data_IF_391044694138
#
_entry.id   IF_391044694138
#
_cell.length_a   1.000
_cell.length_b   1.000
_cell.length_c   1.000
_cell.angle_alpha   90.00
_cell.angle_beta   90.00
_cell.angle_gamma   90.00
#
_symmetry.space_group_name_H-M   'P 1'
#
loop_
_entity.id
_entity.type
_entity.pdbx_description
1 polymer ?
#
# COMPACT_ATOMS: atom_id res chain seq x y z
N UNK A 1 -14.33 1.58 21.18
CA UNK A 1 -14.48 2.36 22.82
C UNK A 1 -16.00 1.93 23.40
N UNK A 2 -17.20 2.92 22.92
CA UNK A 2 -18.50 2.80 23.24
C UNK A 2 -19.27 1.34 22.95
N UNK A 3 -18.93 0.81 21.92
CA UNK A 3 -18.93 -0.54 21.52
C UNK A 3 -18.94 -1.45 22.54
N UNK A 4 -17.49 -1.71 22.87
CA UNK A 4 -17.29 -2.32 24.39
C UNK A 4 -17.77 -2.22 24.87
N UNK A 5 -18.71 -0.75 25.65
CA UNK A 5 -18.95 -0.77 27.37
C UNK A 5 -20.64 -1.43 27.05
N UNK A 6 -21.00 -1.56 26.17
CA UNK A 6 -22.14 -1.88 25.81
C UNK A 6 -22.33 -3.22 26.95
N UNK A 7 -22.98 -3.42 27.82
CA UNK A 7 -23.94 -4.61 28.37
C UNK A 7 -24.28 -5.60 27.98
N UNK A 8 -24.23 -6.83 27.66
CA UNK A 8 -24.79 -7.90 26.99
C UNK A 8 -24.72 -7.95 25.31
N UNK A 9 -25.42 -8.68 24.85
CA UNK A 9 -25.41 -8.94 23.54
C UNK A 9 -26.42 -7.94 23.04
N UNK A 10 -26.18 -7.29 21.99
CA UNK A 10 -26.85 -6.20 21.40
C UNK A 10 -27.59 -7.26 19.89
N UNK A 11 -29.04 -7.14 19.60
CA UNK A 11 -29.32 -7.67 18.39
C UNK A 11 -30.84 -7.48 18.01
N UNK A 12 -30.75 -7.37 16.75
CA UNK A 12 -32.08 -6.57 16.04
C UNK A 12 -33.30 -7.68 15.57
N UNK A 13 -32.16 -9.25 15.19
CA UNK A 13 -32.88 -10.30 14.88
C UNK A 13 -34.37 -10.40 15.95
N UNK A 14 -35.32 -10.50 15.68
CA UNK A 14 -36.37 -10.83 16.78
C UNK A 14 -36.45 -12.35 16.85
N UNK A 15 -36.30 -13.55 15.82
CA UNK A 15 -35.85 -14.59 16.77
C UNK A 15 -34.93 -14.84 17.71
N UNK A 16 -33.62 -14.51 17.55
CA UNK A 16 -32.44 -14.28 18.54
C UNK A 16 -32.76 -13.85 19.53
N UNK A 17 -33.65 -12.66 19.34
CA UNK A 17 -33.71 -11.60 21.00
C UNK A 17 -34.92 -12.45 21.46
N UNK A 18 -35.67 -13.35 21.04
CA UNK A 18 -36.90 -14.57 21.58
C UNK A 18 -36.26 -15.53 22.15
N UNK A 19 -35.01 -16.47 21.57
CA UNK A 19 -34.28 -17.24 21.60
C UNK A 19 -33.30 -16.82 23.39
N UNK A 20 -32.54 -15.47 22.96
CA UNK A 20 -32.21 -15.11 24.24
C UNK A 20 -32.91 -14.58 25.59
N UNK A 21 -34.07 -13.98 25.32
CA UNK A 21 -35.19 -14.03 26.57
C UNK A 21 -35.51 -15.32 26.91
N UNK A 22 -35.80 -16.06 26.17
CA UNK A 22 -36.56 -17.46 26.85
C UNK A 22 -35.39 -18.80 27.78
N UNK A 23 -33.89 -18.02 27.32
CA UNK A 23 -33.17 -18.70 27.83
C UNK A 23 -32.52 -18.09 29.27
N UNK A 24 -32.88 -16.87 29.05
CA UNK A 24 -32.50 -15.89 30.46
C UNK A 24 -34.19 -16.38 31.54
N UNK A 25 -35.09 -16.25 30.89
CA UNK A 25 -36.31 -17.06 31.90
C UNK A 25 -36.00 -18.56 32.39
N UNK A 26 -35.46 -19.28 32.08
CA UNK A 26 -35.38 -20.67 32.08
C UNK A 26 -34.18 -20.89 33.37
N UNK A 27 -33.17 -19.67 32.99
CA UNK A 27 -32.10 -19.81 34.02
C UNK A 27 -32.43 -19.10 35.30
N UNK A 28 -33.15 -17.85 35.45
CA UNK A 28 -33.69 -17.30 36.24
C UNK A 28 -35.28 -18.25 37.06
N UNK A 29 -35.79 -19.18 36.88
CA UNK A 29 -36.70 -20.01 36.64
C UNK A 29 -36.61 -21.43 37.13
N UNK A 30 -35.21 -21.35 36.64
CA UNK A 30 -34.71 -22.86 36.88
C UNK A 30 -35.87 -24.39 36.57
N UNK A 31 -36.63 -24.13 35.42
CA UNK A 31 -37.36 -24.82 34.85
C UNK A 31 -37.11 -24.48 33.61
N UNK A 32 -37.44 -25.74 32.72
CA UNK A 32 -37.69 -25.77 30.87
C UNK A 32 -38.81 -25.05 30.50
N UNK A 33 -38.90 -24.05 29.96
CA UNK A 33 -39.80 -23.21 29.23
C UNK A 33 -41.10 -24.00 28.33
N UNK A 34 -42.22 -24.07 28.60
CA UNK A 34 -43.09 -24.49 27.63
C UNK A 34 -43.17 -24.41 26.24
N UNK A 35 -42.63 -23.16 26.00
CA UNK A 35 -42.46 -22.47 24.36
C UNK A 35 -41.37 -22.63 23.77
N UNK A 36 -42.43 -22.84 22.20
CA UNK A 36 -41.10 -23.65 20.93
C UNK A 36 -40.09 -22.60 21.47
N UNK A 37 -39.01 -23.16 21.20
CA UNK A 37 -37.34 -22.26 20.90
C UNK A 37 -37.24 -21.80 19.04
N UNK A 38 -38.12 -22.58 18.48
CA UNK A 38 -37.91 -22.08 17.17
C UNK A 38 -39.14 -21.48 16.23
N UNK A 39 -39.38 -20.04 16.64
CA UNK A 39 -40.51 -19.44 16.24
C UNK A 39 -40.12 -18.75 14.99
N UNK A 40 -41.04 -18.28 14.01
CA UNK A 40 -41.30 -17.18 12.80
C UNK A 40 -41.44 -15.19 13.66
N UNK A 41 -40.47 -14.70 13.02
CA UNK A 41 -40.64 -13.00 13.55
C UNK A 41 -41.62 -12.52 14.15
N UNK A 42 -42.75 -13.18 13.05
CA UNK A 42 -44.03 -12.54 13.43
C UNK A 42 -44.50 -13.33 15.19
N UNK A 43 -44.69 -14.29 15.47
CA UNK A 43 -45.12 -14.60 16.57
C UNK A 43 -43.79 -14.31 17.77
N UNK A 44 -42.71 -14.49 17.38
CA UNK A 44 -41.51 -13.91 18.37
C UNK A 44 -41.66 -12.30 18.69
N UNK A 45 -42.71 -11.53 17.65
CA UNK A 45 -43.49 -10.37 18.02
C UNK A 45 -44.88 -10.00 18.84
N UNK A 46 -45.11 -11.11 18.96
CA UNK A 46 -46.37 -11.34 19.81
C UNK A 46 -46.01 -10.87 21.35
N UNK A 47 -45.21 -11.04 21.99
CA UNK A 47 -44.51 -11.22 23.23
C UNK A 47 -43.69 -9.52 23.41
N UNK A 48 -44.29 -9.05 24.25
CA UNK A 48 -44.08 -7.66 24.96
C UNK A 48 -42.54 -7.13 25.48
N UNK A 49 -42.42 -8.64 26.32
CA UNK A 49 -41.35 -8.21 26.43
C UNK A 49 -40.36 -8.01 25.78
N UNK A 50 -40.23 -9.11 24.38
CA UNK A 50 -39.68 -9.43 23.04
C UNK A 50 -39.54 -8.00 22.62
N UNK A 51 -40.51 -7.02 22.42
CA UNK A 51 -40.75 -5.83 21.77
C UNK A 51 -40.23 -4.95 22.53
N UNK A 52 -40.08 -4.90 23.88
CA UNK A 52 -39.12 -4.32 24.54
C UNK A 52 -38.29 -4.02 24.66
N UNK A 53 -37.58 -5.18 24.50
CA UNK A 53 -35.84 -5.41 24.21
C UNK A 53 -35.50 -5.61 23.34
N UNK A 54 -36.36 -5.63 21.98
CA UNK A 54 -35.88 -5.22 20.31
C UNK A 54 -35.84 -3.68 20.56
N UNK A 55 -36.85 -3.05 20.51
CA UNK A 55 -36.74 -1.12 20.96
C UNK A 55 -35.70 -0.22 21.82
N UNK A 56 -35.16 -1.13 22.53
CA UNK A 56 -34.08 -0.93 23.32
C UNK A 56 -32.69 -1.18 22.60
N UNK A 57 -32.49 -2.63 22.06
CA UNK A 57 -31.35 -2.47 21.21
C UNK A 57 -31.47 -1.97 20.29
N UNK A 58 -32.40 -1.61 18.99
CA UNK A 58 -32.51 -0.62 18.16
C UNK A 58 -32.04 0.52 18.16
N UNK A 59 -32.81 1.10 19.52
CA UNK A 59 -32.20 2.66 20.10
C UNK A 59 -30.66 2.72 20.43
N UNK A 60 -29.43 1.56 20.94
CA UNK A 60 -28.50 1.86 21.05
C UNK A 60 -27.70 1.27 19.35
N UNK A 61 -28.09 0.33 18.97
CA UNK A 61 -27.63 -0.01 17.98
C UNK A 61 -27.67 1.49 16.62
N UNK A 62 -28.63 2.26 17.13
CA UNK A 62 -28.97 3.32 15.86
C UNK A 62 -27.81 4.49 16.40
N UNK A 63 -28.07 4.94 17.81
CA UNK A 63 -26.70 5.57 18.17
C UNK A 63 -25.21 5.11 17.80
N UNK A 64 -25.24 4.10 18.39
CA UNK A 64 -23.80 3.98 17.96
C UNK A 64 -23.33 3.11 16.76
N UNK A 65 -24.17 3.20 15.81
CA UNK A 65 -23.97 3.19 13.98
C UNK A 65 -23.88 4.58 13.76
N UNK A 66 -25.02 5.38 14.25
CA UNK A 66 -24.75 6.89 13.56
C UNK A 66 -23.12 7.34 13.85
N UNK A 67 -22.76 7.49 15.21
CA UNK A 67 -21.30 8.27 15.78
C UNK A 67 -20.22 7.11 14.91
N UNK A 68 -20.63 5.94 15.08
CA UNK A 68 -19.42 4.89 14.06
C UNK A 68 -19.70 5.78 12.24
N UNK A 69 -20.68 6.02 11.80
CA UNK A 69 -20.95 6.68 10.35
C UNK A 69 -20.19 7.77 10.25
N UNK A 70 -20.46 8.64 11.10
CA UNK A 70 -19.99 9.88 11.00
C UNK A 70 -18.52 10.27 11.43
N UNK A 71 -17.99 9.57 12.12
CA UNK A 71 -16.66 9.45 12.84
C UNK A 71 -15.87 8.92 11.40
N UNK A 72 -16.45 7.77 10.54
CA UNK A 72 -15.71 7.38 9.49
C UNK A 72 -15.80 8.63 7.89
N UNK A 73 -17.00 8.88 7.88
CA UNK A 73 -17.42 10.05 6.70
C UNK A 73 -16.76 11.15 7.24
N UNK A 74 -16.41 11.91 8.64
CA UNK A 74 -15.66 13.09 9.27
C UNK A 74 -14.12 12.73 9.07
N UNK A 75 -13.99 11.95 8.75
CA UNK A 75 -12.28 11.70 9.26
C UNK A 75 -11.46 11.14 7.35
N UNK A 76 -12.60 11.49 5.97
CA UNK A 76 -12.18 11.36 5.28
C UNK A 76 -10.54 11.70 4.77
N UNK A 77 -9.96 12.63 5.20
CA UNK A 77 -8.59 12.63 5.07
C UNK A 77 -7.14 11.68 5.69
N UNK A 78 -7.79 10.95 6.82
CA UNK A 78 -6.97 9.79 6.85
C UNK A 78 -7.07 8.84 6.11
N UNK A 79 -7.67 8.74 5.06
CA UNK A 79 -8.15 7.23 4.36
C UNK A 79 -6.49 7.71 3.70
N UNK A 80 -5.95 6.69 3.35
CA UNK A 80 -4.55 7.01 2.27
C UNK A 80 -4.58 7.24 1.28
N UNK A 81 -3.82 8.16 0.43
CA UNK A 81 -4.14 8.37 -1.18
C UNK A 81 -3.97 7.30 -1.92
N UNK A 82 -3.19 6.79 -2.04
CA UNK A 82 -2.98 5.47 -2.55
C UNK A 82 -4.50 4.61 -2.71
N UNK A 83 -4.77 4.49 -1.42
CA UNK A 83 -6.27 3.79 -1.75
C UNK A 83 -7.46 4.34 -2.56
N UNK A 84 -7.43 5.98 -1.86
CA UNK A 84 -8.19 7.16 -2.50
C UNK A 84 -8.58 6.73 -4.22
N UNK A 85 -7.46 6.95 -4.79
CA UNK A 85 -6.71 6.75 -6.26
C UNK A 85 -6.31 6.18 -6.49
N UNK A 86 -6.97 4.20 -5.90
CA UNK A 86 -6.86 3.14 -6.96
C UNK A 86 -8.64 3.04 -6.67
N UNK A 87 -9.54 3.84 -5.65
CA UNK A 87 -10.89 3.99 -5.87
C UNK A 87 -11.32 4.60 -6.72
N UNK A 88 -10.66 5.72 -7.06
CA UNK A 88 -10.90 6.60 -8.52
C UNK A 88 -10.62 5.57 -9.77
N UNK A 89 -9.63 5.08 -9.61
CA UNK A 89 -9.25 4.56 -11.27
C UNK A 89 -10.47 3.66 -11.08
N UNK A 90 -10.81 3.03 -10.53
CA UNK A 90 -11.70 1.53 -10.53
C UNK A 90 -12.93 1.87 -10.93
N UNK A 91 -13.53 3.50 -10.33
CA UNK A 91 -14.85 3.90 -10.47
C UNK A 91 -14.54 4.41 -12.11
N UNK A 92 -13.40 5.14 -12.45
CA UNK A 92 -13.27 5.52 -14.09
C UNK A 92 -13.54 4.56 -15.06
N UNK A 93 -12.80 3.48 -14.71
CA UNK A 93 -12.54 2.12 -15.68
C UNK A 93 -13.54 1.61 -15.49
N UNK A 94 -15.06 1.36 -14.24
CA UNK A 94 -16.33 0.64 -14.42
C UNK A 94 -17.14 1.49 -15.48
N UNK A 95 -17.10 2.84 -15.32
CA UNK A 95 -17.77 3.78 -16.03
C UNK A 95 -17.62 3.91 -17.51
N UNK A 96 -16.38 3.62 -17.65
CA UNK A 96 -15.74 3.56 -19.17
C UNK A 96 -16.12 2.07 -19.93
N UNK A 97 -16.00 0.81 -19.23
CA UNK A 97 -16.49 -0.42 -19.68
C UNK A 97 -17.97 -0.56 -19.50
N UNK A 98 -18.81 0.05 -18.68
CA UNK A 98 -19.95 -0.42 -18.44
C UNK A 98 -21.02 1.29 -17.98
N UNK A 99 -20.75 1.82 -19.55
CA UNK A 99 -21.39 3.22 -19.48
C UNK A 99 -23.15 3.05 -18.55
N UNK A 100 -23.53 2.07 -18.39
CA UNK A 100 -24.81 1.51 -17.88
C UNK A 100 -24.96 2.06 -16.53
N UNK A 101 -23.79 1.20 -16.34
CA UNK A 101 -23.69 1.62 -14.66
C UNK A 101 -23.33 3.24 -14.02
N UNK A 102 -23.39 3.86 -14.61
CA UNK A 102 -23.29 5.17 -14.79
C UNK A 102 -24.65 6.01 -14.15
N UNK A 103 -26.08 5.59 -15.31
CA UNK A 103 -26.96 6.14 -15.25
C UNK A 103 -27.19 5.43 -13.51
N UNK A 104 -27.47 3.99 -13.38
CA UNK A 104 -27.84 3.18 -12.15
C UNK A 104 -26.96 4.32 -10.85
N UNK A 105 -25.74 4.55 -10.43
CA UNK A 105 -25.33 4.69 -9.37
C UNK A 105 -24.17 3.35 -9.02
N UNK A 106 -24.38 2.43 -9.57
CA UNK A 106 -23.66 1.14 -8.89
C UNK A 106 -22.57 0.73 -9.35
N UNK A 107 -21.69 2.05 -9.94
CA UNK A 107 -20.51 1.91 -10.02
C UNK A 107 -19.85 2.66 -8.38
N UNK A 108 -20.57 3.60 -7.56
CA UNK A 108 -20.01 3.63 -6.64
C UNK A 108 -20.31 3.19 -5.37
N UNK A 109 -21.16 2.37 -5.64
CA UNK A 109 -22.01 1.22 -4.54
C UNK A 109 -20.34 0.18 -4.52
N UNK A 110 -19.63 -0.11 -5.93
CA UNK A 110 -18.39 -0.80 -5.55
C UNK A 110 -17.55 -0.02 -5.12
N UNK A 111 -17.89 1.48 -5.33
CA UNK A 111 -16.66 2.18 -4.90
C UNK A 111 -16.85 1.75 -3.21
N UNK A 112 -17.76 1.35 -2.67
CA UNK A 112 -18.23 1.67 -1.20
C UNK A 112 -17.98 0.18 -0.50
N UNK A 113 -18.07 -0.51 -1.51
CA UNK A 113 -17.43 -1.91 -1.14
C UNK A 113 -16.14 -1.95 -0.88
N UNK A 114 -14.91 -1.36 -1.60
CA UNK A 114 -13.70 -1.53 -1.66
C UNK A 114 -13.54 -0.36 -0.14
N UNK A 115 -13.63 1.04 -0.03
CA UNK A 115 -13.60 1.96 0.93
C UNK A 115 -14.01 1.25 2.34
N UNK A 116 -15.22 0.96 2.05
CA UNK A 116 -16.13 0.63 3.82
C UNK A 116 -15.76 -0.86 4.03
N UNK A 117 -16.30 -2.05 3.20
CA UNK A 117 -16.29 -3.39 3.20
C UNK A 117 -15.33 -3.79 3.20
N UNK A 118 -13.84 -3.26 2.48
CA UNK A 118 -12.46 -4.29 2.36
C UNK A 118 -11.91 -3.50 3.09
N UNK A 119 -11.92 -1.92 3.36
CA UNK A 119 -11.05 -1.08 4.56
C UNK A 119 -11.31 -1.22 5.71
N UNK A 120 -12.49 -0.88 6.47
CA UNK A 120 -12.62 0.23 7.47
C UNK A 120 -13.34 -1.15 8.04
N UNK A 121 -14.51 -2.06 7.47
CA UNK A 121 -15.46 -3.21 8.24
C UNK A 121 -14.42 -3.98 8.89
N UNK A 122 -13.75 -4.58 8.19
CA UNK A 122 -12.50 -5.73 9.24
C UNK A 122 -12.25 -5.02 10.21
N UNK A 123 -11.15 -3.75 10.26
CA UNK A 123 -10.88 -3.04 10.96
C UNK A 123 -11.92 -3.00 12.53
N UNK A 124 -13.09 -2.80 12.05
CA UNK A 124 -14.46 -2.57 13.24
C UNK A 124 -14.88 -3.79 13.83
N UNK A 125 -14.62 -5.62 12.99
CA UNK A 125 -15.31 -6.22 13.06
C UNK A 125 -14.34 -6.64 14.54
N UNK A 126 -13.06 -6.84 13.71
CA UNK A 126 -11.44 -7.18 14.61
C UNK A 126 -10.43 -6.19 14.77
N UNK A 127 -10.88 -5.36 15.61
CA UNK A 127 -10.06 -3.66 16.15
C UNK A 127 -8.90 -4.79 16.80
N UNK A 128 -8.78 -5.50 17.35
CA UNK A 128 -7.51 -6.10 18.14
C UNK A 128 -6.34 -6.86 17.04
N UNK A 129 -6.90 -7.14 15.95
CA UNK A 129 -5.89 -7.00 14.83
C UNK A 129 -5.66 -6.32 13.74
N UNK A 130 -5.93 -5.07 13.97
CA UNK A 130 -5.46 -3.99 13.54
C UNK A 130 -4.58 -2.47 14.92
N UNK A 131 -4.42 -3.22 16.03
CA UNK A 131 -3.78 -2.66 17.07
C UNK A 131 -4.29 -1.47 17.46
N UNK A 132 -5.74 -1.22 17.53
CA UNK A 132 -6.62 -0.25 17.33
C UNK A 132 -7.12 -0.35 19.33
N UNK A 133 -6.56 -1.06 19.90
CA UNK A 133 -7.41 -1.35 21.16
C UNK A 133 -6.28 -1.10 21.88
N UNK A 134 -5.84 0.33 21.93
CA UNK A 134 -4.59 1.04 23.28
C UNK A 134 -5.01 0.41 24.27
N UNK A 135 -4.24 -1.09 24.83
CA UNK A 135 -4.40 -1.02 26.25
C UNK A 135 -4.93 -2.78 26.54
N UNK A 136 -5.66 -2.88 25.50
CA UNK A 136 -6.62 -4.12 25.44
C UNK A 136 -5.90 -5.44 24.48
N UNK A 137 -5.52 -6.55 24.55
CA UNK A 137 -5.41 -7.72 24.27
C UNK A 137 -6.38 -8.35 23.27
N UNK A 138 -7.48 -8.74 23.74
CA UNK A 138 -8.83 -9.30 23.39
C UNK A 138 -9.96 -8.91 23.77
N UNK A 139 -11.13 -8.97 22.91
CA UNK A 139 -12.00 -8.83 22.85
C UNK A 139 -13.12 -9.97 22.96
N UNK A 140 -13.97 -9.66 23.81
CA UNK A 140 -14.91 -10.95 24.42
C UNK A 140 -15.91 -11.33 23.50
N UNK A 141 -16.26 -12.45 23.45
CA UNK A 141 -17.36 -13.22 22.62
C UNK A 141 -18.73 -12.31 22.24
N UNK A 142 -19.10 -11.45 23.53
CA UNK A 142 -20.12 -10.46 23.49
C UNK A 142 -19.83 -9.12 22.91
N UNK A 143 -18.54 -8.52 23.36
CA UNK A 143 -18.50 -7.59 22.44
C UNK A 143 -18.12 -7.45 20.91
N UNK A 144 -17.22 -8.90 20.48
CA UNK A 144 -17.57 -8.89 18.80
C UNK A 144 -18.65 -9.38 18.47
N UNK A 145 -19.74 -10.10 18.95
CA UNK A 145 -20.85 -10.46 18.47
C UNK A 145 -21.52 -8.59 17.85
N UNK A 146 -21.51 -8.20 19.01
CA UNK A 146 -22.26 -6.25 19.06
C UNK A 146 -21.55 -5.47 17.83
N UNK A 147 -19.98 -5.63 17.77
CA UNK A 147 -19.09 -5.34 17.01
C UNK A 147 -19.44 -5.71 16.02
N UNK A 148 -20.20 -6.73 15.26
CA UNK A 148 -20.33 -7.48 14.06
C UNK A 148 -21.54 -7.15 13.71
N UNK A 149 -22.84 -7.24 14.76
CA UNK A 149 -24.33 -6.96 14.59
C UNK A 149 -23.77 -4.97 13.89
N UNK A 150 -22.78 -4.25 14.72
CA UNK A 150 -23.19 -3.03 14.09
C UNK A 150 -22.49 -2.78 12.50
N UNK A 151 -21.12 -3.53 12.35
CA UNK A 151 -20.72 -3.63 11.17
C UNK A 151 -21.48 -4.24 10.24
N UNK A 152 -21.77 -5.08 10.36
CA UNK A 152 -23.40 -5.81 9.17
C UNK A 152 -23.90 -4.65 8.74
N UNK A 153 -24.63 -3.77 9.87
CA UNK A 153 -25.53 -2.27 9.92
C UNK A 153 -24.91 -1.67 8.93
N UNK A 154 -23.72 -1.18 9.30
CA UNK A 154 -23.04 -0.07 8.38
C UNK A 154 -22.53 -0.51 6.96
N UNK A 155 -22.07 -2.04 6.93
CA UNK A 155 -21.71 -2.43 5.57
C UNK A 155 -23.10 -2.66 4.57
N UNK A 156 -24.21 -3.01 4.86
CA UNK A 156 -24.96 -3.37 4.55
C UNK A 156 -25.63 -1.67 3.50
N UNK A 157 -25.87 -0.79 4.43
CA UNK A 157 -25.91 0.61 4.56
C UNK A 157 -24.96 1.10 3.35
N UNK A 158 -23.45 1.08 3.37
CA UNK A 158 -23.04 1.33 2.49
C UNK A 158 -22.81 0.80 1.31
N UNK A 159 -23.24 -0.60 1.07
CA UNK A 159 -23.50 -1.13 -0.30
C UNK A 159 -24.90 -1.53 -0.82
N UNK A 160 -25.70 -0.62 0.18
CA UNK A 160 -27.59 -0.59 -0.76
C UNK A 160 -27.94 -1.59 -0.52
N UNK A 161 -27.60 -2.55 0.43
CA UNK A 161 -28.15 -4.24 0.68
C UNK A 161 -29.44 -3.93 1.97
N UNK A 162 -30.17 -3.24 1.72
CA UNK A 162 -31.26 -2.98 2.77
C UNK A 162 -32.76 -3.33 2.40
N UNK A 163 -33.63 -3.15 2.94
CA UNK A 163 -35.05 -3.53 2.68
C UNK A 163 -36.12 -2.63 3.88
N UNK A 164 -36.58 -2.03 3.42
CA UNK A 164 -37.39 -1.28 4.67
C UNK A 164 -38.67 -2.30 5.31
N UNK A 165 -38.69 -2.86 6.14
CA UNK A 165 -39.97 -3.38 7.50
C UNK A 165 -40.57 -2.04 7.04
N UNK A 166 -41.93 -2.90 6.96
CA UNK A 166 -43.44 -2.62 7.33
C UNK A 166 -43.67 -2.48 8.94
N UNK A 167 -42.69 -3.09 9.60
CA UNK A 167 -43.03 -3.23 11.16
C UNK A 167 -42.54 -1.75 11.90
N UNK A 168 -43.79 -0.79 12.84
CA UNK A 168 -43.38 -0.22 13.43
C UNK A 168 -41.80 0.28 14.31
N UNK A 169 -41.57 -1.19 14.92
CA UNK A 169 -40.19 -1.09 15.91
C UNK A 169 -39.40 -1.21 14.94
N UNK A 170 -39.12 -1.11 13.73
CA UNK A 170 -37.66 -1.28 12.64
C UNK A 170 -37.66 0.27 11.95
N UNK A 171 -38.83 0.97 12.06
CA UNK A 171 -38.59 2.45 11.19
C UNK A 171 -37.20 2.59 11.39
N UNK A 172 -37.09 3.29 12.70
CA UNK A 172 -35.77 3.99 13.37
C UNK A 172 -34.58 3.49 13.01
N UNK A 173 -34.36 1.84 12.29
CA UNK A 173 -33.36 1.05 11.85
C UNK A 173 -33.31 1.23 10.44
N UNK A 174 -34.22 1.55 9.42
CA UNK A 174 -34.75 1.47 8.47
C UNK A 174 -34.32 3.21 7.94
N UNK A 175 -34.93 3.76 8.60
CA UNK A 175 -34.20 5.45 8.30
C UNK A 175 -33.24 5.74 8.68
N UNK A 176 -32.31 4.86 9.50
CA UNK A 176 -31.12 5.06 9.60
C UNK A 176 -30.37 4.03 8.27
N UNK A 177 -30.71 3.15 8.12
CA UNK A 177 -30.13 2.56 7.04
C UNK A 177 -30.14 3.18 5.41
N UNK A 178 -31.27 4.15 5.45
CA UNK A 178 -31.68 5.30 3.80
C UNK A 178 -30.37 6.64 4.11
N UNK A 179 -30.65 6.81 5.17
CA UNK A 179 -29.71 8.37 5.85
C UNK A 179 -28.41 8.01 5.81
N UNK A 180 -28.24 6.56 6.03
CA UNK A 180 -26.82 6.44 6.42
C UNK A 180 -25.94 5.88 4.67
N UNK A 181 -26.58 5.90 3.94
CA UNK A 181 -26.76 5.66 2.54
C UNK A 181 -26.50 6.24 1.51
N UNK A 182 -27.26 7.07 1.55
CA UNK A 182 -27.08 8.87 1.23
C UNK A 182 -25.91 9.49 1.87
N UNK A 183 -25.41 9.15 2.98
CA UNK A 183 -24.17 9.93 3.36
C UNK A 183 -23.29 9.19 3.14
N UNK A 184 -22.76 7.84 2.75
CA UNK A 184 -21.68 7.05 2.53
C UNK A 184 -21.94 7.51 0.93
N UNK A 185 -22.41 7.54 0.02
CA UNK A 185 -22.34 8.31 -1.13
C UNK A 185 -21.82 9.40 -1.45
N UNK A 186 -22.28 10.29 -1.26
CA UNK A 186 -21.76 12.05 -0.54
C UNK A 186 -20.61 11.68 -0.81
N UNK A 187 -19.73 10.80 0.70
CA UNK A 187 -18.88 10.34 0.91
C UNK A 187 -18.03 10.03 0.35
N UNK A 188 -18.37 8.68 -0.47
CA UNK A 188 -17.52 7.84 -1.66
C UNK A 188 -17.34 9.14 -2.66
N UNK A 189 -17.99 9.60 -3.08
CA UNK A 189 -17.75 10.82 -4.10
C UNK A 189 -16.88 11.91 -4.14
N UNK A 190 -16.81 12.27 -2.70
CA UNK A 190 -15.53 12.85 -1.68
C UNK A 190 -14.40 12.10 -1.98
N UNK A 191 -14.55 11.18 -1.77
CA UNK A 191 -13.44 10.36 -1.44
C UNK A 191 -12.31 9.94 -3.36
N UNK A 192 -13.64 9.92 -4.11
CA UNK A 192 -12.36 9.32 -5.07
C UNK A 192 -11.93 11.25 -5.91
N UNK A 193 -12.44 11.60 -5.03
CA UNK A 193 -11.87 13.43 -5.88
C UNK A 193 -9.95 13.58 -5.25
N UNK A 194 -9.66 12.45 -6.05
CA UNK A 194 -7.89 13.13 -5.74
C UNK A 194 -7.37 13.28 -7.30
N UNK A 195 -6.45 14.57 -7.27
CA UNK A 195 -5.04 14.66 -8.01
C UNK A 195 -4.72 13.51 -8.78
N UNK A 196 -4.19 13.14 -9.80
CA UNK A 196 -3.87 12.62 -10.62
C UNK A 196 -1.94 12.33 -9.77
N UNK A 197 -1.55 10.95 -9.77
CA UNK A 197 -0.06 10.64 -8.98
C UNK A 197 1.00 11.47 -9.31
N UNK A 198 0.51 11.80 -10.65
CA UNK A 198 1.79 13.27 -11.21
C UNK A 198 1.84 14.43 -10.25
N UNK A 199 0.79 14.68 -10.09
CA UNK A 199 0.89 15.87 -9.36
C UNK A 199 0.79 15.95 -8.00
N UNK A 200 0.30 14.79 -7.00
CA UNK A 200 0.22 14.79 -6.19
C UNK A 200 2.00 13.72 -5.33
N UNK A 201 2.68 13.59 -6.56
CA UNK A 201 4.34 13.14 -5.82
C UNK A 201 5.00 14.62 -6.61
N UNK A 202 4.46 15.70 -7.47
CA UNK A 202 5.11 16.58 -8.25
C UNK A 202 6.43 15.45 -9.17
N UNK A 203 5.79 14.82 -10.04
CA UNK A 203 6.26 13.79 -10.80
C UNK A 203 6.48 14.36 -12.65
N UNK A 204 7.29 14.67 -12.80
CA UNK A 204 7.42 15.11 -14.29
C UNK A 204 8.33 14.41 -14.82
N UNK A 205 8.68 14.48 -16.26
CA UNK A 205 9.47 14.12 -17.47
C UNK A 205 11.05 13.97 -16.74
N UNK A 206 11.19 15.09 -16.04
CA UNK A 206 12.81 15.03 -15.49
C UNK A 206 12.84 14.47 -14.32
N UNK A 207 11.95 14.80 -13.37
CA UNK A 207 11.89 13.93 -12.13
C UNK A 207 12.99 13.12 -11.63
N UNK A 208 13.09 12.02 -13.42
CA UNK A 208 14.36 11.11 -13.13
C UNK A 208 15.95 11.54 -13.37
N UNK A 209 16.14 12.66 -13.33
CA UNK A 209 17.21 13.20 -13.64
C UNK A 209 17.63 14.24 -12.07
N UNK A 210 16.47 14.83 -11.90
CA UNK A 210 16.41 16.07 -11.20
C UNK A 210 16.47 15.40 -9.64
N UNK A 211 16.20 14.26 -9.41
CA UNK A 211 15.75 13.32 -7.66
C UNK A 211 17.27 13.39 -7.33
N UNK A 212 17.21 14.18 -6.21
CA UNK A 212 18.73 13.82 -5.22
C UNK A 212 19.35 12.37 -5.12
N UNK A 213 17.71 11.59 -4.54
CA UNK A 213 18.19 10.37 -3.83
C UNK A 213 17.31 9.39 -4.94
N UNK A 214 17.83 8.55 -5.25
CA UNK A 214 17.43 7.47 -5.95
C UNK A 214 16.36 6.40 -5.25
N UNK A 215 15.31 6.25 -5.58
CA UNK A 215 14.45 5.09 -5.15
C UNK A 215 15.27 3.73 -4.93
N UNK A 216 15.04 3.14 -3.75
CA UNK A 216 15.86 2.20 -3.75
C UNK A 216 14.98 0.81 -3.44
N UNK A 217 14.85 -0.06 -3.97
CA UNK A 217 14.22 -1.37 -3.48
C UNK A 217 14.91 -2.23 -2.84
N UNK A 218 13.82 -2.80 -1.54
CA UNK A 218 14.68 -3.43 -1.01
C UNK A 218 13.47 -4.53 -0.55
N UNK A 219 14.37 -5.89 -0.76
CA UNK A 219 13.97 -7.23 -1.18
C UNK A 219 14.49 -7.97 -0.52
N UNK A 220 14.12 -9.75 -0.05
CA UNK A 220 14.77 -10.30 0.77
C UNK A 220 14.74 -11.51 -0.79
N UNK A 221 16.39 -12.32 -0.31
CA UNK A 221 16.79 -13.41 -1.54
C UNK A 221 15.29 -13.65 -2.17
N UNK A 222 14.37 -14.27 -1.42
CA UNK A 222 13.54 -15.29 -1.80
C UNK A 222 12.17 -14.47 -2.55
N UNK A 223 12.14 -13.17 -2.08
CA UNK A 223 11.41 -12.12 -3.06
C UNK A 223 11.64 -12.58 -4.38
N UNK A 224 13.49 -12.09 -4.74
CA UNK A 224 13.85 -11.82 -5.55
C UNK A 224 13.79 -13.21 -6.73
N UNK A 225 14.46 -14.40 -6.29
CA UNK A 225 13.68 -15.83 -6.67
C UNK A 225 12.60 -16.11 -7.36
N UNK A 226 11.03 -15.53 -6.37
CA UNK A 226 9.93 -16.15 -6.63
C UNK A 226 9.74 -14.55 -7.80
N UNK A 227 10.16 -13.41 -8.02
CA UNK A 227 10.09 -12.76 -8.84
C UNK A 227 10.95 -13.21 -9.87
N UNK A 228 11.76 -13.67 -10.28
CA UNK A 228 12.19 -14.41 -11.44
C UNK A 228 11.33 -15.85 -11.91
N UNK A 229 11.55 -16.33 -11.00
CA UNK A 229 10.95 -17.73 -11.29
C UNK A 229 9.30 -17.02 -11.99
N UNK A 230 8.15 -16.43 -11.42
CA UNK A 230 6.88 -15.75 -11.93
C UNK A 230 7.16 -15.15 -13.19
N UNK A 231 8.49 -14.47 -13.59
CA UNK A 231 8.68 -14.12 -14.68
C UNK A 231 8.87 -15.27 -15.96
N UNK A 232 9.69 -15.89 -15.69
CA UNK A 232 9.67 -17.75 -16.40
C UNK A 232 8.64 -18.04 -16.80
N UNK A 233 8.05 -18.22 -15.72
CA UNK A 233 6.86 -19.23 -16.20
C UNK A 233 5.88 -18.43 -16.71
N UNK A 234 5.73 -16.98 -16.94
CA UNK A 234 4.52 -15.82 -17.86
C UNK A 234 5.38 -15.38 -18.62
N UNK A 235 6.76 -15.94 -19.03
CA UNK A 235 7.30 -15.04 -20.13
C UNK A 235 6.84 -14.60 -21.65
N UNK A 236 6.08 -15.97 -22.19
CA UNK A 236 5.33 -15.82 -23.43
C UNK A 236 3.79 -15.34 -23.04
N UNK A 237 3.13 -14.89 -21.82
CA UNK A 237 2.32 -13.58 -21.86
C UNK A 237 2.53 -12.17 -21.82
N UNK A 238 4.03 -11.98 -20.88
CA UNK A 238 4.19 -10.20 -20.50
C UNK A 238 4.97 -10.16 -21.66
N UNK A 239 5.58 -10.82 -22.62
CA UNK A 239 6.55 -10.37 -23.35
C UNK A 239 6.20 -10.92 -24.84
N UNK A 240 5.27 -10.38 -25.49
CA UNK A 240 4.34 -11.10 -27.00
C UNK A 240 5.73 -10.13 -28.02
N UNK A 241 6.51 -9.54 -27.65
CA UNK A 241 7.57 -9.24 -28.92
C UNK A 241 8.95 -9.89 -28.89
N UNK A 242 9.11 -10.59 -29.68
CA UNK A 242 10.29 -11.20 -29.47
C UNK A 242 11.72 -10.46 -29.08
N UNK A 243 11.70 -9.17 -29.40
CA UNK A 243 12.75 -8.16 -29.27
C UNK A 243 12.78 -7.29 -28.01
N UNK A 244 11.41 -7.52 -27.44
CA UNK A 244 11.80 -7.28 -25.68
C UNK A 244 13.28 -7.34 -25.07
N UNK A 245 13.80 -6.01 -24.88
CA UNK A 245 14.85 -5.99 -23.83
C UNK A 245 14.23 -6.81 -22.75
N UNK A 246 13.33 -7.07 -22.11
CA UNK A 246 13.34 -7.58 -20.84
C UNK A 246 13.13 -9.21 -20.76
N UNK A 247 12.83 -9.57 -21.81
CA UNK A 247 12.72 -10.81 -22.52
C UNK A 247 14.46 -11.29 -22.76
N UNK A 248 15.07 -10.63 -23.71
CA UNK A 248 16.77 -10.60 -23.45
C UNK A 248 17.31 -10.92 -22.24
N UNK A 249 17.24 -9.96 -21.10
CA UNK A 249 17.59 -10.00 -20.03
C UNK A 249 17.57 -10.99 -19.19
N UNK A 250 16.22 -11.46 -19.54
CA UNK A 250 15.35 -12.94 -18.76
C UNK A 250 16.52 -14.17 -19.02
N UNK A 251 16.26 -13.84 -20.68
CA UNK A 251 17.07 -15.35 -21.32
C UNK A 251 18.57 -15.03 -21.06
N UNK A 252 19.17 -13.92 -20.68
CA UNK A 252 20.68 -14.06 -20.44
C UNK A 252 20.49 -14.62 -19.41
N UNK A 253 19.88 -14.54 -17.93
CA UNK A 253 19.69 -15.19 -16.28
C UNK A 253 19.46 -16.28 -16.91
N UNK A 254 18.46 -17.34 -17.31
CA UNK A 254 17.82 -18.52 -17.30
C UNK A 254 17.84 -18.98 -16.50
N UNK A 255 19.13 -19.82 -15.87
CA UNK A 255 18.61 -20.57 -14.60
C UNK A 255 18.25 -19.21 -12.67
N UNK A 256 17.54 -20.24 -13.07
CA UNK A 256 16.68 -19.97 -11.49
C UNK A 256 17.74 -19.65 -9.94
N UNK A 257 18.20 -18.72 -9.67
CA UNK A 257 19.47 -18.85 -8.24
C UNK A 257 18.50 -19.42 -7.78
N UNK A 258 19.64 -19.95 -6.13
CA UNK A 258 19.07 -20.33 -5.36
C UNK A 258 19.41 -19.09 -4.47
N UNK A 259 18.37 -19.29 -3.24
CA UNK A 259 18.20 -18.03 -2.42
C UNK A 259 19.58 -17.55 -1.82
N UNK A 260 20.72 -18.61 -2.14
CA UNK A 260 22.09 -18.82 -1.13
C UNK A 260 23.04 -18.41 -2.12
N UNK A 261 22.57 -18.26 -3.41
CA UNK A 261 23.52 -17.62 -4.21
C UNK A 261 23.70 -16.40 -4.37
N UNK A 262 22.69 -15.46 -3.89
CA UNK A 262 22.35 -13.89 -3.66
C UNK A 262 23.10 -13.49 -2.65
N UNK A 263 23.93 -14.15 -1.95
CA UNK A 263 24.48 -13.88 -0.52
C UNK A 263 25.61 -13.98 -0.72
N UNK A 264 26.38 -13.12 -0.92
CA UNK A 264 28.23 -12.80 -0.84
C UNK A 264 28.38 -13.12 0.69
N UNK A 265 28.98 -14.64 0.81
CA UNK A 265 29.50 -14.91 2.01
C UNK A 265 30.76 -13.60 2.02
N UNK A 266 31.44 -13.32 1.59
CA UNK A 266 32.57 -12.08 1.87
C UNK A 266 32.25 -11.09 2.69
N UNK A 267 31.11 -10.47 2.78
CA UNK A 267 30.92 -9.46 3.13
C UNK A 267 30.81 -9.62 4.99
N UNK A 268 30.36 -10.39 5.01
CA UNK A 268 30.44 -11.06 6.81
C UNK A 268 31.94 -11.30 7.36
N UNK A 269 32.82 -10.32 7.23
CA UNK A 269 34.05 -10.13 7.90
C UNK A 269 33.59 -9.81 9.42
N UNK A 270 33.75 -10.83 10.33
CA UNK A 270 33.79 -9.96 11.59
C UNK A 270 34.49 -9.51 12.01
N UNK A 271 33.91 -7.81 12.50
CA UNK A 271 34.64 -6.95 12.56
C UNK A 271 35.30 -7.43 14.09
N UNK A 272 36.77 -8.29 13.71
CA UNK A 272 37.25 -8.36 15.14
C UNK A 272 38.13 -6.97 15.45
N UNK A 273 37.48 -6.49 16.74
CA UNK A 273 38.21 -5.58 17.11
C UNK A 273 38.55 -6.04 18.70
N UNK A 274 39.39 -6.51 18.91
CA UNK A 274 40.72 -6.10 19.55
C UNK A 274 40.02 -6.79 21.24
N UNK A 275 40.73 -8.07 21.52
CA UNK A 275 40.95 -8.10 23.24
C UNK A 275 39.99 -7.39 23.84
N UNK A 276 39.46 -8.72 25.06
CA UNK A 276 39.03 -8.49 26.31
C UNK A 276 37.54 -9.62 27.01
N UNK A 277 37.70 -10.25 26.90
CA UNK A 277 37.36 -10.85 28.60
C UNK A 277 35.74 -11.09 28.14
N UNK A 278 35.47 -12.69 28.26
CA UNK A 278 34.57 -13.77 28.52
C UNK A 278 33.12 -13.13 28.61
N UNK A 279 32.38 -14.43 27.88
CA UNK A 279 30.97 -14.65 28.40
C UNK A 279 29.90 -13.48 27.34
N UNK A 280 30.04 -13.65 26.41
CA UNK A 280 28.61 -13.75 25.41
C UNK A 280 28.36 -14.79 24.92
N UNK A 281 26.95 -15.25 24.81
CA UNK A 281 26.73 -16.58 24.42
C UNK A 281 26.63 -16.40 22.82
N UNK A 282 27.35 -16.23 21.94
CA UNK A 282 27.08 -16.25 20.18
C UNK A 282 26.06 -17.65 20.11
N UNK A 283 25.19 -16.98 19.75
CA UNK A 283 23.94 -17.23 19.21
C UNK A 283 24.32 -17.78 17.25
N UNK A 284 24.22 -19.12 17.00
CA UNK A 284 25.18 -19.48 15.85
C UNK A 284 23.30 -19.27 15.35
N UNK A 285 23.58 -17.96 14.49
CA UNK A 285 21.98 -17.68 13.63
C UNK A 285 22.56 -19.16 12.53
N UNK A 286 21.00 -19.99 12.17
CA UNK A 286 20.98 -20.83 11.36
C UNK A 286 20.91 -19.76 10.04
N UNK A 287 21.61 -20.80 9.08
CA UNK A 287 21.97 -20.49 7.38
C UNK A 287 20.21 -19.66 7.08
N UNK A 288 19.08 -20.21 7.64
CA UNK A 288 17.62 -20.03 7.57
C UNK A 288 17.35 -18.90 8.51
N UNK A 289 17.74 -18.53 9.50
CA UNK A 289 18.09 -16.94 10.08
C UNK A 289 18.27 -15.94 9.15
N UNK A 290 19.73 -16.41 8.91
CA UNK A 290 20.25 -15.26 7.84
C UNK A 290 19.95 -15.07 6.76
N UNK A 291 19.19 -15.97 5.93
CA UNK A 291 18.51 -16.04 5.01
C UNK A 291 17.02 -15.03 5.28
N UNK A 292 16.38 -15.46 6.12
CA UNK A 292 15.47 -14.58 6.66
C UNK A 292 15.59 -13.14 6.91
N UNK A 293 16.58 -12.84 7.73
CA UNK A 293 17.06 -11.48 7.76
C UNK A 293 17.82 -10.49 6.78
N UNK A 294 18.18 -10.99 5.82
CA UNK A 294 18.85 -10.11 4.72
C UNK A 294 18.10 -9.92 4.34
N UNK A 295 18.43 -8.32 3.90
CA UNK A 295 17.61 -7.70 2.74
C UNK A 295 18.75 -7.25 1.60
N UNK A 296 18.19 -7.19 0.26
CA UNK A 296 19.19 -6.72 -0.62
C UNK A 296 18.51 -5.50 -0.92
N UNK A 297 19.27 -4.40 -0.93
CA UNK A 297 18.73 -2.87 -1.28
C UNK A 297 19.22 -2.96 -2.67
N UNK A 298 18.63 -2.56 -3.99
CA UNK A 298 18.76 -2.49 -5.40
C UNK A 298 18.15 -0.22 -5.74
N UNK A 299 19.56 -0.05 -5.54
CA UNK A 299 18.65 1.62 -6.07
C UNK A 299 18.60 1.63 -7.40
N UNK A 300 18.03 2.24 -7.70
CA UNK A 300 16.73 2.02 -9.05
C UNK A 300 17.61 3.45 -9.78
N UNK A 301 18.09 3.38 -10.82
CA UNK A 301 18.94 4.38 -11.83
C UNK A 301 17.86 4.46 -13.07
N UNK A 302 17.95 5.77 -13.72
CA UNK A 302 16.83 5.92 -14.57
C UNK A 302 17.85 5.13 -15.40
N UNK A 303 16.78 4.40 -16.82
CA UNK A 303 17.68 3.48 -17.93
C UNK A 303 18.34 4.15 -18.42
N UNK A 304 19.55 4.35 -17.94
CA UNK A 304 20.79 5.56 -18.58
C UNK A 304 21.63 4.78 -19.88
N UNK A 305 21.44 3.29 -20.13
CA UNK A 305 22.11 2.57 -20.81
C UNK A 305 21.41 1.82 -21.91
N UNK A 306 20.24 1.15 -21.43
CA UNK A 306 19.93 0.17 -22.04
C UNK A 306 19.05 0.63 -23.71
N UNK A 307 19.17 1.60 -24.43
CA UNK A 307 18.18 2.37 -25.43
C UNK A 307 19.43 3.53 -25.66
N UNK A 308 19.39 3.39 -26.64
CA UNK A 308 20.66 4.96 -27.66
C UNK A 308 19.28 5.02 -28.14
N UNK A 309 18.44 6.13 -27.38
CA UNK A 309 17.75 6.56 -28.18
C UNK A 309 17.63 8.30 -28.45
N UNK A 310 16.76 9.12 -29.39
CA UNK A 310 17.12 10.45 -29.15
C UNK A 310 16.57 11.12 -28.23
N UNK A 311 15.42 10.41 -27.28
CA UNK A 311 15.19 11.23 -26.11
C UNK A 311 16.22 11.24 -24.64
N UNK A 312 16.71 9.87 -24.62
CA UNK A 312 17.91 9.65 -23.84
C UNK A 312 18.90 10.38 -24.01
N UNK A 313 19.14 10.86 -25.05
CA UNK A 313 20.39 11.59 -25.13
C UNK A 313 20.00 13.28 -25.15
N UNK A 314 18.52 13.52 -25.48
CA UNK A 314 18.32 15.07 -24.58
C UNK A 314 18.17 14.90 -23.36
N UNK A 315 17.77 13.82 -22.53
CA UNK A 315 17.98 13.37 -21.43
C UNK A 315 19.55 13.77 -20.53
N UNK A 316 20.16 13.03 -21.19
CA UNK A 316 21.62 12.85 -20.67
C UNK A 316 22.25 14.73 -20.71
N UNK A 317 22.07 15.49 -22.33
CA UNK A 317 22.10 16.74 -22.52
C UNK A 317 21.42 18.09 -21.01
N UNK A 318 20.10 17.34 -20.84
CA UNK A 318 19.83 18.16 -19.92
C UNK A 318 20.37 18.24 -18.71
N UNK A 319 20.34 16.58 -18.26
CA UNK A 319 21.13 16.42 -16.84
C UNK A 319 22.33 16.79 -16.98
N UNK A 320 22.96 16.95 -17.86
CA UNK A 320 24.49 17.94 -17.80
C UNK A 320 24.54 19.18 -17.65
N UNK A 321 23.35 19.87 -18.45
CA UNK A 321 23.27 20.89 -17.97
C UNK A 321 22.48 21.55 -17.20
N UNK A 322 21.93 21.10 -16.42
CA UNK A 322 21.58 20.92 -14.86
C UNK A 322 22.18 21.15 -13.71
N UNK A 323 23.87 19.95 -13.95
CA UNK A 323 24.66 19.71 -13.05
C UNK A 323 26.08 21.19 -13.49
N UNK A 324 25.68 21.55 -14.39
CA UNK A 324 26.65 22.82 -14.77
C UNK A 324 25.83 24.16 -14.63
N UNK A 325 24.37 24.06 -14.60
CA UNK A 325 23.85 25.24 -13.51
C UNK A 325 24.49 25.11 -11.84
N UNK A 326 24.45 24.16 -11.55
CA UNK A 326 24.18 23.75 -10.27
C UNK A 326 25.71 23.82 -9.69
N UNK A 327 26.64 23.30 -10.57
CA UNK A 327 28.27 24.41 -9.89
C UNK A 327 28.00 25.43 -10.36
N UNK A 328 27.35 26.03 -11.34
CA UNK A 328 27.92 27.34 -11.43
C UNK A 328 26.93 28.57 -10.49
N UNK A 329 26.04 27.78 -9.64
CA UNK A 329 25.19 28.57 -8.64
C UNK A 329 26.33 27.66 -7.00
N UNK A 330 27.27 27.28 -7.60
CA UNK A 330 28.12 26.66 -6.25
C UNK A 330 29.30 28.22 -6.13
N UNK A 331 29.02 28.70 -7.11
CA UNK A 331 30.77 29.77 -6.81
C UNK A 331 29.94 30.99 -6.77
N UNK A 332 28.47 31.13 -6.94
CA UNK A 332 27.73 32.91 -6.76
C UNK A 332 26.55 32.55 -6.62
N UNK A 333 26.49 32.81 -5.07
CA UNK A 333 25.05 32.88 -4.44
C UNK A 333 23.97 34.11 -4.96
N UNK A 334 23.85 33.13 -6.19
CA UNK A 334 22.23 33.54 -6.98
C UNK A 334 21.30 32.85 -6.42
N UNK A 335 20.24 32.92 -6.31
CA UNK A 335 19.12 32.49 -5.83
C UNK A 335 18.32 31.87 -7.02
N UNK A 336 17.88 32.50 -8.49
CA UNK A 336 17.72 31.91 -9.27
C UNK A 336 18.53 32.07 -10.65
N UNK A 337 18.21 30.93 -11.70
CA UNK A 337 18.61 30.90 -13.19
C UNK A 337 19.08 32.00 -14.09
N UNK A 338 17.90 32.80 -13.72
CA UNK A 338 17.74 34.04 -14.34
C UNK A 338 19.25 35.27 -13.88
N UNK A 339 19.28 35.23 -12.98
CA UNK A 339 20.19 35.95 -11.80
C UNK A 339 21.66 35.59 -12.78
N UNK A 340 21.82 34.09 -12.77
CA UNK A 340 22.93 33.59 -13.08
C UNK A 340 23.41 33.88 -14.52
N UNK A 341 22.79 33.51 -15.45
CA UNK A 341 22.66 34.36 -16.77
C UNK A 341 23.03 35.80 -17.10
N UNK A 342 22.50 36.81 -15.91
CA UNK A 342 22.39 38.00 -16.56
C UNK A 342 23.69 38.54 -15.52
N UNK A 343 24.41 38.15 -14.90
CA UNK A 343 25.68 38.00 -14.21
C UNK A 343 26.87 38.03 -15.09
N UNK A 344 27.96 38.76 -14.72
CA UNK A 344 29.41 38.79 -15.06
C UNK A 344 30.44 38.07 -14.13
N UNK A 345 30.76 37.19 -14.40
CA UNK A 345 32.09 36.27 -14.17
C UNK A 345 33.05 36.79 -14.12
N UNK A 346 33.93 36.84 -12.56
CA UNK A 346 35.34 37.75 -12.37
C UNK A 346 36.53 36.21 -12.92
N UNK A 347 37.70 36.53 -13.78
CA UNK A 347 38.82 35.67 -14.22
C UNK A 347 38.99 34.56 -13.16
N UNK A 348 38.89 34.79 -11.96
CA UNK A 348 39.22 34.17 -10.82
C UNK A 348 38.15 32.93 -10.27
N UNK A 349 37.20 33.12 -10.27
CA UNK A 349 35.78 32.22 -10.55
C UNK A 349 36.03 31.60 -11.73
N UNK A 350 36.04 31.66 -13.12
CA UNK A 350 36.17 30.83 -13.93
C UNK A 350 37.41 29.78 -14.09
N UNK A 351 38.89 30.86 -13.70
CA UNK A 351 39.57 29.86 -13.10
C UNK A 351 39.28 28.69 -12.43
N UNK A 352 38.69 29.11 -11.15
CA UNK A 352 38.23 27.96 -10.23
C UNK A 352 37.45 27.07 -10.57
N UNK A 353 36.33 27.46 -11.39
CA UNK A 353 35.80 26.44 -12.15
C UNK A 353 35.88 25.63 -13.39
N UNK A 354 37.18 25.85 -14.08
CA UNK A 354 38.07 25.08 -15.07
C UNK A 354 38.73 24.51 -14.08
N UNK A 355 39.13 24.44 -12.60
CA UNK A 355 40.33 23.54 -12.06
C UNK A 355 38.64 22.52 -11.48
N UNK A 356 37.80 22.56 -11.16
CA UNK A 356 36.65 21.96 -10.60
C UNK A 356 36.38 20.59 -12.11
N UNK A 357 36.16 21.10 -13.30
CA UNK A 357 36.04 20.81 -14.43
C UNK A 357 36.84 19.57 -14.90
N UNK A 358 38.97 20.53 -14.72
CA UNK A 358 39.41 19.15 -14.82
C UNK A 358 39.72 18.07 -13.39
N UNK A 359 39.13 18.28 -12.60
CA UNK A 359 39.39 17.59 -11.64
C UNK A 359 38.40 16.52 -11.70
N UNK A 360 37.01 16.72 -12.53
CA UNK A 360 35.50 15.86 -12.63
C UNK A 360 36.76 14.82 -13.71
N UNK A 361 37.01 15.36 -14.39
CA UNK A 361 37.36 14.66 -15.79
C UNK A 361 38.46 13.27 -15.25
N UNK A 362 39.39 13.57 -14.43
CA UNK A 362 40.49 12.92 -13.87
C UNK A 362 39.83 11.86 -13.17
N UNK A 363 38.63 12.11 -12.28
CA UNK A 363 37.76 11.38 -11.48
C UNK A 363 36.91 10.21 -12.73
N UNK A 364 36.24 10.56 -13.48
CA UNK A 364 36.03 9.81 -14.75
C UNK A 364 36.49 9.21 -15.14
N UNK A 365 37.38 9.84 -15.74
CA UNK A 365 38.50 8.48 -16.33
C UNK A 365 39.29 7.52 -15.14
N UNK A 366 39.54 8.02 -14.38
CA UNK A 366 39.63 6.99 -13.08
C UNK A 366 38.44 5.92 -12.76
N UNK A 367 37.58 6.17 -13.15
CA UNK A 367 36.66 5.44 -12.89
C UNK A 367 36.07 3.88 -13.88
N UNK A 368 36.32 4.61 -15.24
CA UNK A 368 36.23 3.53 -16.32
C UNK A 368 37.73 2.76 -16.55
N UNK A 369 38.61 2.86 -15.64
CA UNK A 369 39.51 1.79 -15.33
C UNK A 369 39.45 1.01 -14.56
N UNK A 370 38.20 0.54 -13.39
CA UNK A 370 37.85 0.30 -12.55
C UNK A 370 36.50 -0.57 -13.05
N UNK A 371 36.00 -0.44 -14.06
CA UNK A 371 35.00 -1.10 -14.18
C UNK A 371 35.79 -2.46 -14.74
N UNK A 372 34.85 -3.78 -14.29
CA UNK A 372 35.59 -4.95 -14.86
C UNK A 372 35.62 -5.31 -16.20
N UNK A 373 34.71 -4.44 -17.13
CA UNK A 373 34.44 -5.05 -18.61
C UNK A 373 35.15 -4.87 -19.49
N UNK A 374 36.51 -4.05 -19.07
CA UNK A 374 37.56 -3.43 -20.18
C UNK A 374 39.11 -4.29 -19.97
N UNK A 375 38.77 -5.26 -19.10
CA UNK A 375 40.20 -5.95 -19.36
C UNK A 375 40.57 -7.04 -20.25
N UNK A 376 39.35 -7.01 -20.33
CA UNK A 376 39.05 -8.29 -21.91
C UNK A 376 39.53 -8.08 -23.20
N UNK A 377 38.80 -6.39 -23.73
CA UNK A 377 39.18 -5.66 -24.89
C UNK A 377 40.88 -5.51 -25.02
N UNK A 378 41.44 -5.31 -24.03
CA UNK A 378 43.01 -5.21 -24.28
C UNK A 378 43.91 -6.47 -24.26
N UNK A 379 43.46 -7.39 -23.85
CA UNK A 379 44.11 -8.86 -23.88
C UNK A 379 43.89 -9.22 -25.54
N UNK A 380 42.68 -8.99 -26.52
CA UNK A 380 42.24 -9.50 -27.64
C UNK A 380 43.50 -8.40 -28.48
N UNK A 381 43.68 -7.15 -28.41
CA UNK A 381 44.97 -6.39 -28.91
C UNK A 381 46.03 -6.82 -29.26
N UNK A 382 46.73 -6.95 -27.80
CA UNK A 382 48.12 -7.40 -27.98
C UNK A 382 48.29 -8.94 -28.88
N UNK A 383 47.41 -10.02 -28.59
CA UNK A 383 47.72 -11.23 -29.47
C UNK A 383 47.55 -11.05 -30.98
N UNK A 384 46.91 -9.69 -31.21
CA UNK A 384 46.68 -9.82 -32.87
C UNK A 384 47.62 -8.73 -33.47
N UNK A 385 48.41 -8.04 -32.73
CA UNK A 385 49.59 -7.92 -33.20
C UNK A 385 51.04 -8.18 -33.04
N UNK A 386 51.05 -9.28 -32.45
CA UNK A 386 51.93 -10.11 -32.84
C UNK A 386 51.69 -11.76 -33.56
N UNK A 387 50.47 -12.10 -34.28
CA UNK A 387 50.63 -12.89 -35.49
C UNK A 387 50.73 -12.44 -36.83
N UNK A 388 50.72 -11.08 -36.98
CA UNK A 388 51.08 -10.11 -37.92
C UNK A 388 52.98 -10.15 -38.61
N UNK A 389 53.95 -10.80 -37.48
CA UNK A 389 54.78 -10.54 -37.44
C UNK A 389 55.78 -11.61 -37.41
N UNK A 390 55.32 -13.46 -38.06
CA UNK A 390 56.18 -14.05 -37.97
C UNK A 390 55.79 -14.41 -39.24
#
# INVERSE_FOLDING_TARGET
NEIMQIKGVINYNAREVYKSWLTQVETETEKTSTLPYDVTPEVALEHKEVQNILTKNIDIITTVAIKLRDSVINNRDFFPYGIRYIAKIIYESLNKKFPELKETGESLKIVGNILYYRFVNPATVSPESYDLLKGRSEVSSEQRKNLATISTILQNAATGKFSTSSIPIFKKLDDLMVDSFKRFNEFFESCIDVEPIEQHYNINEYSDITMFNQPEVKLTPDQIVNIHKLLLEHADLLFPDENDILLNLIKAIDTIPKSTDLIDRRTTTPVSTGKGDKHEMQQIETEEDILGSTIITIPLYPPKALLDTVENRNKELLARTIDMFVDILHFKKCETVTQVLESTFTDEEEDKYRQLLLRREQICNAKNFSSPTNQQEQLDVETKSTEDSL
#
